data_IF_549595300068
#
_entry.id   IF_549595300068
#
_cell.length_a   1.000
_cell.length_b   1.000
_cell.length_c   1.000
_cell.angle_alpha   90.00
_cell.angle_beta   90.00
_cell.angle_gamma   90.00
#
_symmetry.space_group_name_H-M   'P 1'
#
loop_
_entity.id
_entity.type
_entity.pdbx_description
1 polymer ?
#
# COMPACT_ATOMS: atom_id res chain seq x y z
N UNK A 1 17.98 9.49 5.93
CA UNK A 1 16.29 8.94 5.73
C UNK A 1 15.28 10.41 5.81
N UNK A 2 14.46 9.78 5.27
CA UNK A 2 12.74 10.74 5.16
C UNK A 2 12.16 10.42 6.07
N UNK A 3 11.28 11.23 7.18
CA UNK A 3 10.69 11.16 7.68
C UNK A 3 8.76 10.69 7.52
N UNK A 4 8.80 9.45 7.32
CA UNK A 4 7.21 8.56 6.96
C UNK A 4 6.18 8.49 8.35
N UNK A 5 4.95 8.29 7.65
CA UNK A 5 4.19 8.22 8.97
C UNK A 5 3.43 6.94 8.20
N UNK A 6 3.05 6.46 9.46
CA UNK A 6 2.73 5.20 9.64
C UNK A 6 0.92 4.61 9.50
N UNK A 7 0.19 4.59 8.95
CA UNK A 7 -1.44 4.02 9.43
C UNK A 7 -1.63 2.63 8.86
N UNK A 8 -2.33 1.81 10.08
CA UNK A 8 -2.78 0.62 9.65
C UNK A 8 -4.12 0.34 9.62
N UNK A 9 -4.35 -0.71 8.67
CA UNK A 9 -5.92 -0.95 8.98
C UNK A 9 -6.65 -1.76 10.20
N UNK A 10 -7.54 -2.20 9.73
CA UNK A 10 -7.80 -3.39 10.64
C UNK A 10 -7.31 -4.74 11.39
N UNK A 11 -6.23 -5.27 10.48
CA UNK A 11 -5.49 -6.41 10.43
C UNK A 11 -4.49 -5.35 10.56
N UNK A 12 -3.26 -5.76 11.71
CA UNK A 12 -1.76 -5.17 12.10
C UNK A 12 -0.87 -5.97 11.99
N UNK A 13 -0.92 -7.28 12.31
CA UNK A 13 0.06 -8.27 11.77
C UNK A 13 -0.77 -9.77 11.18
N UNK A 14 0.03 -10.24 10.13
CA UNK A 14 -0.13 -11.46 9.77
C UNK A 14 0.26 -12.22 10.04
N UNK A 15 0.17 -13.95 10.06
CA UNK A 15 0.26 -15.10 10.76
C UNK A 15 1.88 -15.12 10.78
N UNK A 16 2.78 -14.68 10.05
CA UNK A 16 4.21 -14.66 10.65
C UNK A 16 4.36 -13.71 11.13
N UNK A 17 3.31 -12.63 11.98
CA UNK A 17 4.22 -11.79 12.39
C UNK A 17 4.42 -10.05 12.22
N UNK A 18 4.43 -10.38 10.63
CA UNK A 18 4.60 -9.20 9.95
C UNK A 18 3.51 -8.02 10.15
N UNK A 19 4.22 -6.67 10.26
CA UNK A 19 3.28 -5.41 10.47
C UNK A 19 2.95 -5.14 9.25
N UNK A 20 1.62 -5.06 8.54
CA UNK A 20 1.04 -4.93 7.84
C UNK A 20 0.45 -3.23 7.73
N UNK A 21 0.96 -2.50 7.22
CA UNK A 21 0.77 -0.84 7.03
C UNK A 21 0.87 -0.06 5.89
N UNK A 22 0.19 0.92 6.05
CA UNK A 22 0.29 1.83 4.98
C UNK A 22 1.25 3.46 5.18
N UNK A 23 1.99 3.52 4.40
CA UNK A 23 3.46 4.46 4.13
C UNK A 23 2.79 5.81 3.83
N UNK A 24 3.42 6.82 4.45
CA UNK A 24 2.79 8.17 3.81
C UNK A 24 3.97 9.33 4.04
N UNK A 25 4.62 9.99 2.72
CA UNK A 25 5.66 11.24 3.44
C UNK A 25 4.77 12.45 3.68
N UNK A 26 6.01 12.85 4.80
CA UNK A 26 5.45 14.61 5.34
C UNK A 26 4.73 15.01 4.28
N UNK A 27 4.73 15.77 2.93
CA UNK A 27 4.26 16.00 2.03
C UNK A 27 3.00 15.34 1.58
N UNK A 28 2.25 13.90 2.69
CA UNK A 28 0.87 13.40 2.27
C UNK A 28 1.10 12.65 0.95
N UNK A 29 2.85 11.82 0.38
CA UNK A 29 2.13 11.43 -0.81
C UNK A 29 2.25 9.74 -0.16
N UNK A 30 1.38 9.20 -0.54
CA UNK A 30 1.02 7.25 -0.54
C UNK A 30 1.66 6.67 -0.99
N UNK A 31 3.02 5.96 -0.36
CA UNK A 31 3.82 5.41 -0.79
C UNK A 31 3.20 4.28 -1.42
N UNK A 32 2.33 3.27 -0.55
CA UNK A 32 2.35 2.26 -1.46
C UNK A 32 1.41 2.25 -2.55
N UNK A 33 0.45 3.65 -2.82
CA UNK A 33 -0.30 3.66 -4.43
C UNK A 33 0.88 3.74 -5.13
N UNK A 34 2.13 4.66 -4.66
CA UNK A 34 3.15 5.27 -5.71
C UNK A 34 3.99 3.92 -6.08
N UNK A 35 3.75 3.56 -5.59
CA UNK A 35 5.00 1.98 -5.71
C UNK A 35 4.19 1.40 -6.86
N UNK A 36 2.77 1.37 -6.71
CA UNK A 36 1.61 0.06 -7.35
C UNK A 36 1.72 0.76 -8.89
N UNK A 37 1.41 2.32 -8.85
CA UNK A 37 1.20 2.79 -10.09
C UNK A 37 2.18 3.26 -11.32
N UNK A 38 3.76 2.64 -10.50
CA UNK A 38 5.13 3.26 -11.00
C UNK A 38 5.58 1.39 -11.50
N UNK A 39 4.69 0.15 -11.59
CA UNK A 39 5.18 -1.39 -11.50
C UNK A 39 6.63 -1.60 -10.65
N UNK A 40 6.42 -0.90 -9.24
CA UNK A 40 7.79 -1.44 -8.28
C UNK A 40 6.94 -2.13 -7.44
N UNK A 41 5.73 -2.29 -7.08
CA UNK A 41 5.16 -3.40 -6.13
C UNK A 41 3.96 -3.48 -6.84
N UNK A 42 3.53 -4.91 -6.46
CA UNK A 42 2.28 -5.82 -7.10
C UNK A 42 1.22 -5.66 -5.59
N UNK A 43 -0.25 -5.40 -5.84
CA UNK A 43 -1.16 -5.55 -5.04
C UNK A 43 -1.30 -6.89 -4.88
N UNK A 44 -1.36 -6.97 -3.76
CA UNK A 44 -1.59 -7.98 -2.48
C UNK A 44 -3.65 -8.49 -2.99
N UNK A 45 -3.67 -10.20 -3.23
CA UNK A 45 -5.30 -10.44 -3.38
C UNK A 45 -5.18 -11.04 -2.59
N UNK A 46 -4.61 -11.78 -1.69
CA UNK A 46 -4.86 -12.62 -0.84
C UNK A 46 -5.87 -12.54 0.49
N UNK A 47 -5.28 -10.82 1.05
CA UNK A 47 -6.16 -10.56 2.32
C UNK A 47 -7.39 -9.85 1.44
N UNK A 48 -8.14 -9.12 2.07
CA UNK A 48 -9.46 -7.90 2.69
C UNK A 48 -8.66 -6.99 2.94
N UNK A 49 -8.61 -5.80 2.91
CA UNK A 49 -8.15 -4.52 3.26
C UNK A 49 -8.24 -3.06 2.58
N UNK A 50 -8.44 -2.43 2.99
CA UNK A 50 -9.54 -1.10 2.82
C UNK A 50 -9.08 -0.24 1.52
N UNK A 51 -7.80 -0.31 1.24
CA UNK A 51 -7.36 0.20 -0.17
C UNK A 51 -7.52 -0.87 -1.35
N UNK A 52 -7.55 -2.00 -1.33
CA UNK A 52 -7.57 -2.92 -2.38
C UNK A 52 -8.12 -2.65 -3.45
N UNK A 53 -9.71 -2.66 -3.77
CA UNK A 53 -9.73 -2.04 -4.82
C UNK A 53 -8.99 -0.64 -5.25
N UNK A 54 -8.68 -0.07 -4.55
CA UNK A 54 -8.47 1.30 -5.29
C UNK A 54 -6.72 1.12 -5.66
N UNK A 55 -5.85 -0.16 -5.13
CA UNK A 55 -4.27 -0.51 -5.82
C UNK A 55 -4.95 -1.56 -6.61
N UNK A 56 -6.08 -2.43 -7.31
CA UNK A 56 -6.57 -3.07 -8.06
C UNK A 56 -6.38 -1.87 -9.43
N UNK A 57 -7.42 -0.75 -8.79
CA UNK A 57 -7.15 0.07 -9.72
C UNK A 57 -6.49 0.91 -10.87
N UNK A 58 -5.38 0.96 -9.37
CA UNK A 58 -3.82 2.05 -9.57
C UNK A 58 -3.08 0.80 -10.80
N UNK A 59 -2.86 -0.64 -10.41
CA UNK A 59 -2.20 -1.55 -10.99
C UNK A 59 -2.79 -1.45 -12.42
N UNK A 60 -4.05 -1.25 -12.52
CA UNK A 60 -4.76 -1.59 -14.41
C UNK A 60 -4.42 -0.02 -14.98
N UNK A 61 -4.30 1.01 -14.18
CA UNK A 61 -3.92 2.20 -15.32
C UNK A 61 -2.67 2.79 -14.91
N UNK A 62 -1.93 2.21 -14.53
CA UNK A 62 -0.13 2.66 -14.44
C UNK A 62 0.17 1.53 -15.76
N UNK A 63 -0.45 0.26 -16.67
CA UNK A 63 -0.23 -0.25 -17.84
C UNK A 63 -0.51 0.42 -19.14
N UNK A 64 0.07 1.68 -19.23
CA UNK A 64 -0.13 2.27 -20.68
C UNK A 64 1.51 1.93 -21.06
#
# INVERSE_FOLDING_TARGET
GQKVFIKFDNIKYDEENNLLCYLYLWNKTFINAHLIKNGLADVDTAYDYKYKEKFMQLKNSGIR
#
